data_IF_736265087890
#
_entry.id   IF_736265087890
#
_cell.length_a   1.000
_cell.length_b   1.000
_cell.length_c   1.000
_cell.angle_alpha   90.00
_cell.angle_beta   90.00
_cell.angle_gamma   90.00
#
_symmetry.space_group_name_H-M   'P 1'
#
loop_
_entity.id
_entity.type
_entity.pdbx_description
1 polymer ?
#
# COMPACT_ATOMS: atom_id res chain seq x y z
N UNK A 1 26.02 -27.90 -26.63
CA UNK A 1 26.39 -29.38 -26.02
C UNK A 1 26.66 -29.74 -24.36
N UNK A 2 25.80 -30.73 -24.40
CA UNK A 2 25.33 -31.47 -23.13
C UNK A 2 24.40 -30.59 -21.92
N UNK A 3 22.81 -31.33 -22.60
CA UNK A 3 22.12 -30.99 -21.52
C UNK A 3 21.43 -32.60 -21.58
N UNK A 4 21.51 -33.39 -20.36
CA UNK A 4 20.68 -34.94 -19.94
C UNK A 4 22.49 -35.49 -18.84
N UNK A 5 21.34 -35.45 -18.00
CA UNK A 5 21.85 -36.45 -16.98
C UNK A 5 21.13 -35.66 -15.67
N UNK A 6 19.73 -36.20 -15.09
CA UNK A 6 18.56 -36.55 -14.42
C UNK A 6 17.91 -37.50 -14.52
N UNK A 7 17.70 -38.12 -14.17
CA UNK A 7 16.20 -39.40 -14.80
C UNK A 7 16.79 -40.90 -15.31
N UNK A 8 17.54 -41.59 -13.95
CA UNK A 8 17.09 -43.12 -13.94
C UNK A 8 17.63 -43.40 -12.53
N UNK A 9 16.82 -44.08 -11.48
CA UNK A 9 17.02 -44.79 -10.47
C UNK A 9 15.63 -45.11 -9.83
N UNK A 10 14.44 -45.28 -10.11
CA UNK A 10 14.03 -46.35 -9.21
C UNK A 10 13.67 -47.54 -9.48
N UNK A 11 14.05 -48.61 -9.00
CA UNK A 11 13.30 -49.70 -9.62
C UNK A 11 13.42 -50.73 -8.62
N UNK A 12 12.87 -51.30 -7.82
CA UNK A 12 12.37 -52.40 -7.13
C UNK A 12 13.01 -52.42 -5.93
N UNK A 13 11.94 -53.02 -4.91
CA UNK A 13 12.33 -53.85 -3.91
C UNK A 13 11.01 -53.50 -2.66
N UNK A 14 9.99 -54.31 -2.78
CA UNK A 14 10.17 -56.12 -2.68
C UNK A 14 8.59 -56.13 -1.59
N UNK A 15 7.26 -57.15 -2.23
CA UNK A 15 6.35 -57.10 -1.36
C UNK A 15 6.69 -57.73 0.08
N UNK A 16 5.88 -57.42 0.61
CA UNK A 16 5.50 -58.50 2.53
C UNK A 16 4.29 -58.09 2.25
N UNK A 17 3.33 -59.07 2.32
CA UNK A 17 2.04 -59.02 2.96
C UNK A 17 2.12 -59.57 4.25
N UNK A 18 1.09 -58.99 5.31
CA UNK A 18 0.86 -59.08 6.47
C UNK A 18 -0.57 -58.70 6.85
N UNK A 19 -1.53 -59.71 6.83
CA UNK A 19 -2.60 -59.92 6.84
C UNK A 19 -3.32 -59.45 8.01
N UNK A 20 -4.40 -58.91 8.10
CA UNK A 20 -5.17 -59.11 9.22
C UNK A 20 -5.18 -57.62 9.93
N UNK A 21 -6.42 -56.55 9.98
CA UNK A 21 -6.96 -56.04 11.13
C UNK A 21 -8.26 -55.70 10.72
N UNK A 22 -9.82 -55.42 10.82
CA UNK A 22 -11.03 -56.06 10.95
C UNK A 22 -11.24 -54.52 10.88
N UNK A 23 -12.14 -53.89 9.53
CA UNK A 23 -12.76 -52.55 9.28
C UNK A 23 -13.79 -52.70 10.45
N UNK A 24 -14.09 -52.58 11.82
CA UNK A 24 -15.49 -52.17 11.98
C UNK A 24 -16.45 -51.04 11.64
N UNK A 25 -17.13 -51.04 10.69
CA UNK A 25 -17.63 -49.94 10.50
C UNK A 25 -18.68 -49.52 11.72
N UNK A 26 -18.57 -48.62 11.73
CA UNK A 26 -19.70 -47.64 12.74
C UNK A 26 -20.87 -47.42 12.04
N UNK A 27 -21.85 -48.44 11.80
CA UNK A 27 -23.40 -47.63 11.67
C UNK A 27 -23.90 -46.57 12.64
N UNK A 28 -24.44 -45.87 12.12
CA UNK A 28 -25.24 -44.50 12.69
C UNK A 28 -26.42 -44.79 12.73
N UNK A 29 -26.52 -44.92 14.13
CA UNK A 29 -27.75 -44.88 15.20
C UNK A 29 -29.18 -44.30 14.83
N UNK A 30 -29.78 -44.51 14.80
CA UNK A 30 -31.28 -43.71 14.13
C UNK A 30 -31.01 -42.66 15.99
N UNK A 31 -31.60 -41.23 14.86
CA UNK A 31 -32.19 -40.33 16.00
C UNK A 31 -33.25 -40.25 16.33
N UNK A 32 -33.81 -41.22 18.02
CA UNK A 32 -34.99 -40.89 18.04
C UNK A 32 -35.56 -39.36 17.77
N UNK A 33 -36.56 -38.65 17.20
CA UNK A 33 -37.16 -37.89 17.26
C UNK A 33 -37.76 -37.54 18.41
N UNK A 34 -38.15 -38.01 19.78
CA UNK A 34 -38.56 -37.56 20.76
C UNK A 34 -37.85 -36.65 22.31
N UNK A 35 -36.45 -37.26 21.90
CA UNK A 35 -35.62 -36.58 22.92
C UNK A 35 -35.75 -34.86 23.40
N UNK A 36 -37.14 -34.54 23.72
CA UNK A 36 -37.19 -33.60 24.20
C UNK A 36 -37.20 -33.15 25.38
N UNK A 37 -35.73 -32.21 25.38
CA UNK A 37 -35.60 -31.68 26.73
C UNK A 37 -34.12 -30.96 26.65
N UNK A 38 -34.38 -29.93 25.52
CA UNK A 38 -33.34 -28.46 26.15
C UNK A 38 -34.00 -27.98 27.37
N UNK A 39 -33.58 -27.96 28.22
CA UNK A 39 -34.08 -27.20 29.64
C UNK A 39 -33.38 -26.08 29.86
N UNK A 40 -33.88 -25.10 29.05
CA UNK A 40 -33.67 -23.55 29.35
C UNK A 40 -33.38 -23.19 29.93
N UNK A 41 -32.14 -23.37 30.72
CA UNK A 41 -31.46 -22.21 31.82
C UNK A 41 -31.18 -20.97 31.54
N UNK A 42 -32.73 -20.62 31.86
CA UNK A 42 -33.07 -19.08 31.08
C UNK A 42 -32.17 -18.09 32.28
N UNK A 43 -31.24 -17.88 32.38
CA UNK A 43 -30.53 -16.86 32.56
C UNK A 43 -30.40 -15.10 31.85
N UNK A 44 -31.23 -15.00 31.24
CA UNK A 44 -31.37 -13.75 30.46
C UNK A 44 -30.66 -12.83 31.43
N UNK A 45 -29.91 -12.88 32.02
CA UNK A 45 -29.27 -11.41 32.54
C UNK A 45 -29.13 -10.39 31.45
N UNK A 46 -30.43 -9.82 31.80
CA UNK A 46 -30.72 -8.18 31.49
C UNK A 46 -28.99 -7.67 31.50
N UNK A 47 -28.18 -7.60 30.07
CA UNK A 47 -27.55 -6.32 29.77
C UNK A 47 -28.30 -5.41 29.63
N UNK A 48 -28.88 -5.01 30.97
CA UNK A 48 -29.08 -3.36 31.14
C UNK A 48 -27.62 -2.44 30.20
N UNK A 49 -28.22 -2.75 29.41
CA UNK A 49 -27.05 -1.14 28.45
C UNK A 49 -27.73 -0.29 29.32
N UNK A 50 -26.37 0.29 30.15
CA UNK A 50 -26.32 1.49 31.28
C UNK A 50 -25.87 2.15 29.77
N UNK A 51 -26.84 2.31 29.07
CA UNK A 51 -25.80 3.77 27.33
C UNK A 51 -25.84 5.13 28.95
N UNK A 52 -24.58 5.02 29.47
CA UNK A 52 -24.05 6.09 29.50
C UNK A 52 -23.55 6.81 28.57
N UNK A 53 -24.32 7.56 27.71
CA UNK A 53 -23.94 8.43 26.40
C UNK A 53 -22.82 8.70 26.47
N UNK A 54 -22.00 8.43 26.03
CA UNK A 54 -20.42 9.32 26.79
C UNK A 54 -20.34 10.16 24.96
N UNK A 55 -19.81 11.54 25.62
CA UNK A 55 -20.24 12.44 24.66
C UNK A 55 -19.55 12.37 23.45
N UNK A 56 -20.44 12.89 22.72
CA UNK A 56 -19.56 12.60 20.89
C UNK A 56 -18.69 13.28 20.89
N UNK A 57 -16.94 12.45 19.58
CA UNK A 57 -16.30 13.14 19.79
C UNK A 57 -16.03 13.42 17.96
N UNK A 58 -16.23 15.13 18.24
CA UNK A 58 -15.75 15.51 17.07
C UNK A 58 -14.35 15.64 16.58
N UNK A 59 -13.70 14.76 15.86
CA UNK A 59 -12.63 14.87 14.93
C UNK A 59 -12.24 15.81 13.77
N UNK A 60 -11.21 16.06 13.99
CA UNK A 60 -11.02 16.62 11.94
C UNK A 60 -10.02 15.79 11.44
N UNK A 61 -9.96 15.25 10.22
CA UNK A 61 -8.98 14.94 9.31
C UNK A 61 -8.43 15.82 8.17
N UNK A 62 -7.38 15.59 8.48
CA UNK A 62 -6.80 17.00 7.20
C UNK A 62 -6.03 15.42 5.95
N UNK A 63 -6.50 15.98 4.62
CA UNK A 63 -5.58 15.19 3.87
C UNK A 63 -4.67 15.92 2.78
N UNK A 64 -3.72 15.14 2.72
CA UNK A 64 -3.39 15.70 0.96
C UNK A 64 -4.19 15.57 -0.30
N UNK A 65 -5.15 15.23 -0.21
CA UNK A 65 -5.69 15.62 -1.31
C UNK A 65 -6.33 16.35 -1.59
N UNK A 66 -6.79 16.87 -3.24
CA UNK A 66 -7.90 17.48 -3.57
C UNK A 66 -9.29 16.98 -2.94
N UNK A 67 -9.83 17.59 -3.18
CA UNK A 67 -11.64 17.47 -2.45
C UNK A 67 -11.93 16.43 -3.84
N UNK A 68 -12.74 15.09 -2.97
CA UNK A 68 -13.41 14.35 -3.79
C UNK A 68 -12.40 13.46 -4.71
N UNK A 69 -11.02 13.52 -4.86
CA UNK A 69 -9.85 13.07 -5.54
C UNK A 69 -10.38 11.19 -5.52
N UNK A 70 -10.58 10.83 -6.61
CA UNK A 70 -10.84 9.31 -6.91
C UNK A 70 -10.11 8.53 -6.26
N UNK A 71 -10.15 7.86 -5.26
CA UNK A 71 -9.50 7.01 -4.48
C UNK A 71 -8.81 7.16 -3.69
N UNK A 72 -8.25 8.37 -3.39
CA UNK A 72 -7.63 8.84 -2.20
C UNK A 72 -8.69 9.65 -1.51
N UNK A 73 -9.10 11.32 -1.84
CA UNK A 73 -10.14 11.98 -1.15
C UNK A 73 -11.22 11.02 -0.71
N UNK A 74 -11.89 10.52 -1.66
CA UNK A 74 -12.61 9.30 -1.84
C UNK A 74 -12.87 8.65 -0.71
N UNK A 75 -11.89 7.83 -0.25
CA UNK A 75 -11.69 7.30 0.73
C UNK A 75 -11.32 7.77 1.80
N UNK A 76 -10.85 8.82 2.00
CA UNK A 76 -10.93 9.24 3.27
C UNK A 76 -12.10 9.51 4.24
N UNK A 77 -13.01 10.27 3.02
CA UNK A 77 -14.28 10.54 3.64
C UNK A 77 -14.86 9.42 3.63
N UNK A 78 -14.64 8.27 3.17
CA UNK A 78 -15.53 6.85 3.55
C UNK A 78 -15.12 6.45 5.15
N UNK A 79 -14.12 6.63 4.81
CA UNK A 79 -13.26 5.95 6.39
C UNK A 79 -13.96 6.80 7.27
N UNK A 80 -13.96 8.23 7.75
CA UNK A 80 -14.65 8.99 8.25
C UNK A 80 -15.68 8.71 8.77
N UNK A 81 -16.84 8.52 7.35
CA UNK A 81 -18.07 8.31 7.35
C UNK A 81 -17.72 6.52 8.53
N UNK A 82 -17.41 5.48 7.70
CA UNK A 82 -17.37 3.98 8.25
C UNK A 82 -17.31 4.31 9.67
N UNK A 83 -16.18 5.08 10.34
CA UNK A 83 -15.86 5.33 11.91
C UNK A 83 -17.41 5.59 12.49
N UNK A 84 -18.03 6.39 11.83
CA UNK A 84 -19.16 7.45 12.38
C UNK A 84 -20.57 6.13 12.72
N UNK A 85 -20.72 5.61 11.50
CA UNK A 85 -21.53 4.23 11.53
C UNK A 85 -21.04 3.11 12.39
N UNK A 86 -19.92 2.79 12.41
CA UNK A 86 -19.52 1.39 13.56
C UNK A 86 -19.50 2.06 14.80
N UNK A 87 -19.41 3.34 15.17
CA UNK A 87 -19.36 3.61 16.63
C UNK A 87 -20.72 3.78 16.97
N UNK A 88 -21.47 4.22 16.28
CA UNK A 88 -23.03 4.65 16.25
C UNK A 88 -23.31 6.40 16.81
N UNK A 89 -22.61 6.97 16.36
CA UNK A 89 -21.86 8.45 15.93
C UNK A 89 -21.53 8.83 16.95
N UNK A 90 -20.64 7.99 18.09
CA UNK A 90 -19.59 8.48 18.81
C UNK A 90 -18.54 8.83 18.70
N UNK A 91 -18.09 8.58 17.35
CA UNK A 91 -16.72 9.57 17.01
C UNK A 91 -17.57 9.84 15.76
N UNK A 92 -16.81 11.15 15.15
CA UNK A 92 -17.78 12.11 14.01
C UNK A 92 -16.56 12.48 13.47
N UNK A 93 -16.18 12.30 12.69
CA UNK A 93 -14.94 12.98 11.83
C UNK A 93 -15.00 13.93 10.70
N UNK A 94 -14.78 15.21 10.54
CA UNK A 94 -14.88 15.97 9.69
C UNK A 94 -13.73 15.55 8.70
N UNK A 95 -13.77 15.53 7.27
CA UNK A 95 -12.66 15.51 6.59
C UNK A 95 -12.30 16.94 5.39
N UNK A 96 -11.10 17.27 5.55
CA UNK A 96 -11.00 18.61 5.00
C UNK A 96 -9.68 17.93 3.97
N UNK A 97 -10.00 18.68 2.86
CA UNK A 97 -9.25 18.28 1.58
C UNK A 97 -8.04 19.08 1.43
N UNK A 98 -7.04 18.92 0.67
CA UNK A 98 -5.79 20.14 0.78
C UNK A 98 -6.16 21.42 0.61
N UNK A 99 -5.34 21.92 1.54
CA UNK A 99 -5.91 23.39 1.28
C UNK A 99 -6.93 24.48 2.06
N UNK A 100 -7.95 23.13 2.16
CA UNK A 100 -9.20 23.46 3.50
C UNK A 100 -8.89 24.48 4.64
N UNK A 101 -8.15 23.31 5.11
CA UNK A 101 -7.73 23.98 7.01
C UNK A 101 -6.19 24.04 7.00
N UNK A 102 -5.25 23.46 6.22
CA UNK A 102 -4.01 23.82 6.13
C UNK A 102 -3.46 22.90 4.63
N UNK A 103 -2.40 24.12 4.04
CA UNK A 103 -1.23 23.36 3.12
C UNK A 103 -0.92 22.06 3.12
N UNK A 104 -1.16 21.12 1.90
CA UNK A 104 -1.42 19.73 2.30
C UNK A 104 -0.06 19.26 2.51
N UNK A 105 1.15 19.50 2.66
CA UNK A 105 2.10 19.18 3.23
C UNK A 105 2.62 19.38 4.50
N UNK A 106 1.77 20.18 5.26
CA UNK A 106 1.55 20.25 6.90
C UNK A 106 0.95 19.64 7.16
N UNK A 107 0.08 18.79 6.87
CA UNK A 107 -1.12 18.02 7.31
C UNK A 107 -0.05 16.85 8.78
N UNK A 108 1.01 16.13 8.94
CA UNK A 108 1.38 15.95 9.50
C UNK A 108 1.57 16.97 10.64
N UNK A 109 2.12 18.09 10.36
CA UNK A 109 2.88 18.72 11.16
C UNK A 109 1.42 19.39 11.92
N UNK A 110 0.51 19.81 11.28
CA UNK A 110 -1.11 20.00 12.06
C UNK A 110 -1.58 18.93 12.86
N UNK A 111 -1.23 17.21 12.90
CA UNK A 111 -1.80 16.78 13.72
C UNK A 111 -0.53 16.59 14.86
N UNK A 112 0.71 16.27 14.51
CA UNK A 112 1.55 16.74 15.53
C UNK A 112 1.17 17.60 16.77
N UNK A 113 1.15 18.56 16.32
CA UNK A 113 0.77 20.05 17.34
C UNK A 113 -0.33 19.83 17.78
N UNK A 114 -1.35 18.98 17.24
CA UNK A 114 -2.99 19.72 18.19
C UNK A 114 -3.88 20.28 17.33
N UNK A 115 -3.55 20.72 16.02
CA UNK A 115 -4.23 21.69 15.12
C UNK A 115 -4.74 21.07 14.49
N UNK A 116 -5.16 19.32 13.81
CA UNK A 116 -5.94 18.45 13.88
C UNK A 116 -5.89 17.38 14.22
N UNK A 117 -6.35 15.98 14.22
CA UNK A 117 -7.00 15.21 15.17
C UNK A 117 -6.42 14.20 13.94
N UNK A 118 -6.17 13.85 12.88
CA UNK A 118 -5.90 12.99 11.81
C UNK A 118 -5.52 13.21 10.72
N UNK A 119 -4.32 12.72 9.72
CA UNK A 119 -4.07 12.81 9.33
C UNK A 119 -4.05 11.86 7.98
N UNK A 120 -4.56 12.46 6.66
CA UNK A 120 -4.39 10.97 5.58
C UNK A 120 -3.41 11.14 4.10
N UNK A 121 -2.19 10.44 4.03
CA UNK A 121 -1.43 10.68 3.29
C UNK A 121 -0.39 9.63 3.38
N UNK A 122 1.12 10.14 2.40
CA UNK A 122 2.00 9.07 2.63
C UNK A 122 2.57 9.54 3.51
N UNK A 123 3.58 8.53 4.30
CA UNK A 123 4.67 9.34 5.37
C UNK A 123 5.69 9.59 4.68
N UNK A 124 6.26 9.27 3.51
CA UNK A 124 7.79 9.78 2.86
C UNK A 124 7.67 11.24 2.53
N UNK A 125 6.04 11.95 2.39
CA UNK A 125 6.40 13.68 2.48
C UNK A 125 6.68 14.02 3.44
N UNK A 126 7.36 13.79 4.35
CA UNK A 126 7.16 14.25 5.95
C UNK A 126 9.04 13.39 5.39
N UNK A 127 9.69 13.15 5.00
CA UNK A 127 11.16 12.50 5.23
C UNK A 127 12.16 13.34 5.61
N UNK A 128 11.57 15.01 5.82
CA UNK A 128 13.03 15.60 6.22
C UNK A 128 12.49 15.65 7.69
N UNK A 129 11.44 15.44 8.57
CA UNK A 129 11.19 14.88 10.03
C UNK A 129 11.69 13.60 10.34
N UNK A 130 11.93 12.26 9.44
CA UNK A 130 12.88 11.32 9.75
C UNK A 130 12.84 10.64 8.67
N UNK A 131 13.81 10.27 7.92
CA UNK A 131 14.60 9.80 6.71
C UNK A 131 13.63 7.96 6.31
N UNK A 132 13.13 7.55 7.32
CA UNK A 132 12.89 6.21 7.41
C UNK A 132 11.36 6.19 7.46
N UNK A 133 10.54 7.55 7.59
CA UNK A 133 9.03 7.53 6.87
C UNK A 133 9.19 7.29 5.07
N UNK A 134 10.30 7.16 4.69
CA UNK A 134 9.97 6.41 3.45
C UNK A 134 9.64 4.87 3.45
N UNK A 135 10.21 4.20 4.16
CA UNK A 135 10.04 2.52 4.72
C UNK A 135 8.88 2.16 5.29
N UNK A 136 7.67 3.31 5.26
CA UNK A 136 6.36 3.20 5.71
C UNK A 136 5.57 3.31 4.42
N UNK A 137 6.07 4.62 3.95
CA UNK A 137 5.13 4.98 2.35
C UNK A 137 5.58 3.88 1.69
N UNK A 138 6.70 3.96 0.54
CA UNK A 138 7.17 3.25 -0.22
C UNK A 138 9.10 3.07 -0.17
N UNK A 139 9.21 2.15 -0.80
CA UNK A 139 10.47 1.85 -1.15
C UNK A 139 10.77 1.29 -2.28
N UNK A 140 11.47 2.02 -3.28
CA UNK A 140 11.77 1.46 -4.33
C UNK A 140 12.29 -0.34 -4.47
N UNK A 141 11.71 -0.69 -5.85
CA UNK A 141 12.01 -2.23 -5.84
C UNK A 141 11.75 -3.37 -4.67
N UNK A 142 10.83 -2.38 -3.81
CA UNK A 142 10.95 -3.25 -2.60
C UNK A 142 9.34 -3.97 -2.13
N UNK A 143 8.71 -3.84 -1.00
CA UNK A 143 7.85 -4.38 -1.02
C UNK A 143 6.25 -3.89 -1.74
N UNK A 144 5.46 -5.02 -2.18
CA UNK A 144 4.29 -4.54 -2.86
C UNK A 144 3.27 -4.51 -1.55
N UNK A 145 2.07 -4.15 -2.06
CA UNK A 145 0.95 -4.31 -0.90
C UNK A 145 0.32 -4.55 -0.48
N UNK A 146 0.52 -6.26 -0.66
CA UNK A 146 0.59 -7.14 -0.08
C UNK A 146 1.53 -7.70 0.98
N UNK A 147 3.02 -7.49 0.47
CA UNK A 147 4.17 -7.85 1.48
C UNK A 147 4.13 -6.58 2.43
N UNK A 148 3.75 -5.26 1.91
CA UNK A 148 3.36 -4.25 3.19
C UNK A 148 2.97 -4.53 4.50
N UNK A 149 1.34 -5.54 3.94
CA UNK A 149 0.81 -5.93 5.19
C UNK A 149 1.81 -7.08 5.85
N UNK A 150 2.34 -7.85 5.23
CA UNK A 150 2.83 -9.06 5.57
C UNK A 150 4.53 -8.11 6.80
N UNK A 151 5.11 -7.55 6.31
CA UNK A 151 5.90 -6.47 6.95
C UNK A 151 5.39 -6.22 8.52
N UNK A 152 4.45 -5.30 8.52
CA UNK A 152 3.65 -4.46 9.48
C UNK A 152 2.91 -5.32 10.27
N UNK A 153 2.49 -6.90 9.68
CA UNK A 153 1.88 -7.61 10.68
C UNK A 153 2.27 -8.58 11.11
N UNK A 154 3.58 -9.42 10.89
CA UNK A 154 4.45 -10.53 11.13
C UNK A 154 5.45 -9.62 11.05
N UNK A 155 6.36 -9.57 10.19
CA UNK A 155 7.69 -8.52 10.28
C UNK A 155 7.97 -7.56 11.54
N UNK A 156 7.17 -7.33 12.13
CA UNK A 156 7.44 -6.22 13.33
C UNK A 156 7.33 -4.66 12.90
N UNK A 157 6.93 -4.21 11.62
CA UNK A 157 7.11 -3.23 11.00
C UNK A 157 6.03 -2.00 11.96
N UNK A 158 5.47 -3.02 11.99
CA UNK A 158 3.49 -1.85 13.09
C UNK A 158 4.25 -1.18 14.12
N UNK A 159 5.05 -1.86 15.02
CA UNK A 159 5.68 -1.45 16.25
C UNK A 159 6.76 -0.55 15.98
N UNK A 160 7.63 -1.05 15.01
CA UNK A 160 8.68 -0.05 14.83
C UNK A 160 8.38 1.53 14.03
N UNK A 161 7.17 1.70 13.77
CA UNK A 161 6.26 2.61 12.45
C UNK A 161 5.84 3.35 14.00
N UNK A 162 5.23 2.86 15.02
CA UNK A 162 4.73 3.43 16.30
C UNK A 162 5.86 4.15 16.68
N UNK A 163 6.90 2.95 17.20
CA UNK A 163 8.46 4.39 17.66
C UNK A 163 8.56 5.22 16.82
N UNK A 164 9.20 5.05 15.57
CA UNK A 164 9.35 6.18 14.86
C UNK A 164 8.64 7.38 15.15
N UNK A 165 7.42 7.08 15.03
CA UNK A 165 6.25 8.06 14.94
C UNK A 165 5.67 8.47 16.43
N UNK A 166 5.68 8.40 17.22
CA UNK A 166 6.21 8.50 18.88
C UNK A 166 6.26 9.69 18.99
N UNK A 167 7.73 10.21 18.89
CA UNK A 167 8.02 11.44 19.24
C UNK A 167 7.49 12.57 18.18
N UNK A 168 6.86 12.05 17.32
CA UNK A 168 5.98 13.64 17.09
C UNK A 168 4.49 13.31 17.38
N UNK A 169 4.30 13.05 18.40
CA UNK A 169 2.76 12.83 18.49
C UNK A 169 2.13 12.15 17.83
N UNK A 170 2.58 10.96 17.18
CA UNK A 170 1.88 10.89 15.69
C UNK A 170 1.61 8.95 16.22
N UNK A 171 0.36 8.66 16.01
CA UNK A 171 0.12 7.02 16.12
C UNK A 171 -0.40 6.63 14.58
N UNK A 172 0.68 6.12 13.47
CA UNK A 172 0.35 5.70 12.11
C UNK A 172 -0.31 4.51 12.07
N UNK A 173 -1.17 4.58 11.24
CA UNK A 173 -2.05 3.35 10.73
C UNK A 173 -2.04 3.03 8.92
N UNK A 174 -1.97 2.07 8.87
CA UNK A 174 -1.79 1.73 7.23
C UNK A 174 -3.40 1.95 6.75
N UNK A 175 -4.03 2.89 6.25
CA UNK A 175 -5.01 2.42 5.94
C UNK A 175 -5.90 2.46 4.03
N UNK A 176 -5.11 3.00 3.18
CA UNK A 176 -5.07 3.12 1.94
C UNK A 176 -3.88 2.16 1.32
N UNK A 177 -4.11 1.52 0.09
CA UNK A 177 -2.70 1.06 -1.00
C UNK A 177 -3.38 1.94 -2.54
N UNK A 178 -2.61 1.99 -3.12
CA UNK A 178 -2.54 2.45 -4.54
C UNK A 178 -2.58 0.99 -5.68
N UNK A 179 -2.07 -0.07 -4.84
CA UNK A 179 -1.25 -0.91 -5.67
C UNK A 179 -0.31 -0.67 -6.60
N UNK A 180 0.03 -1.40 -7.44
CA UNK A 180 1.43 -1.23 -8.38
C UNK A 180 1.43 0.31 -9.46
N UNK A 181 1.75 0.78 -9.11
CA UNK A 181 1.67 2.05 -9.73
C UNK A 181 2.55 2.32 -11.48
N UNK A 182 2.66 3.21 -11.93
CA UNK A 182 3.21 3.59 -13.15
C UNK A 182 4.64 4.11 -13.33
N UNK A 183 5.40 3.86 -13.90
CA UNK A 183 6.86 4.71 -13.64
C UNK A 183 6.90 6.37 -14.06
N UNK A 184 5.95 6.72 -14.31
CA UNK A 184 5.31 7.58 -14.89
C UNK A 184 5.32 8.57 -15.78
N UNK A 185 5.17 9.53 -16.12
CA UNK A 185 4.93 10.76 -17.73
C UNK A 185 6.00 11.57 -18.18
N UNK A 186 6.36 11.44 -19.14
CA UNK A 186 7.76 12.25 -19.69
C UNK A 186 7.46 12.74 -20.84
N UNK A 187 8.01 14.08 -21.29
CA UNK A 187 7.85 14.98 -22.30
C UNK A 187 9.33 14.24 -23.40
N UNK A 188 10.18 13.63 -22.74
CA UNK A 188 11.08 12.89 -23.66
C UNK A 188 10.97 11.46 -23.41
N UNK A 189 11.83 10.70 -24.59
CA UNK A 189 11.90 8.98 -24.61
C UNK A 189 12.88 8.91 -22.91
N UNK A 190 13.14 8.17 -22.59
CA UNK A 190 14.07 7.37 -21.79
C UNK A 190 14.78 6.22 -21.96
N UNK A 191 16.17 6.51 -23.42
CA UNK A 191 16.69 5.46 -23.81
C UNK A 191 17.54 4.75 -23.17
N UNK A 192 18.30 5.84 -22.18
CA UNK A 192 19.95 5.10 -21.09
C UNK A 192 19.64 6.72 -20.03
N UNK A 193 20.70 5.51 -19.01
CA UNK A 193 20.64 6.02 -17.96
C UNK A 193 20.94 8.25 -18.15
N UNK A 194 21.92 8.47 -19.52
CA UNK A 194 22.04 9.14 -19.41
C UNK A 194 21.21 10.56 -19.88
N UNK A 195 19.66 10.14 -20.31
CA UNK A 195 18.93 10.45 -20.53
C UNK A 195 17.97 11.36 -19.06
N UNK A 196 19.25 10.61 -17.83
CA UNK A 196 18.49 10.83 -16.42
C UNK A 196 19.07 12.16 -16.06
N UNK A 197 19.97 13.01 -17.01
CA UNK A 197 21.29 13.86 -16.70
C UNK A 197 20.18 14.81 -17.17
N UNK A 198 20.25 15.69 -15.68
CA UNK A 198 19.47 17.21 -15.80
C UNK A 198 17.63 16.69 -15.60
N UNK A 199 17.45 15.70 -15.95
CA UNK A 199 15.83 15.70 -15.79
C UNK A 199 15.26 16.89 -14.46
N UNK A 200 14.40 17.26 -14.69
CA UNK A 200 13.35 17.65 -13.40
C UNK A 200 12.16 17.07 -13.38
N UNK A 201 11.92 16.32 -12.30
CA UNK A 201 11.18 15.28 -12.58
C UNK A 201 10.25 15.30 -10.89
N UNK A 202 8.96 16.00 -11.14
CA UNK A 202 8.11 15.85 -9.69
C UNK A 202 8.41 14.01 -9.52
N UNK A 203 8.90 13.90 -8.02
CA UNK A 203 8.73 12.83 -7.85
C UNK A 203 9.11 12.80 -6.44
N UNK A 204 8.39 12.52 -5.22
CA UNK A 204 8.76 12.69 -3.58
C UNK A 204 9.39 11.47 -2.96
N UNK A 205 9.93 11.83 -2.03
CA UNK A 205 10.18 10.54 -1.24
C UNK A 205 11.72 9.74 -1.62
N UNK A 206 11.72 8.65 -1.31
CA UNK A 206 12.50 7.57 -1.80
C UNK A 206 13.14 7.79 -3.29
N UNK A 207 12.10 7.70 -4.21
CA UNK A 207 12.40 7.93 -5.23
C UNK A 207 13.21 9.57 -6.17
N UNK A 208 12.64 10.44 -5.43
CA UNK A 208 13.33 11.85 -5.51
C UNK A 208 15.16 11.83 -5.25
N UNK A 209 15.60 11.13 -4.51
CA UNK A 209 16.49 10.53 -4.16
C UNK A 209 17.18 9.66 -5.22
N UNK A 210 16.70 9.20 -5.66
CA UNK A 210 17.62 8.39 -6.70
C UNK A 210 17.35 9.27 -8.01
N UNK A 211 16.78 9.69 -8.43
CA UNK A 211 16.67 10.75 -9.40
C UNK A 211 17.91 11.75 -9.05
N UNK A 212 17.96 12.48 -8.20
CA UNK A 212 19.12 13.14 -7.29
C UNK A 212 20.50 12.43 -7.98
N UNK A 213 20.82 11.06 -7.56
CA UNK A 213 22.11 10.39 -7.41
C UNK A 213 22.14 10.03 -9.17
N UNK A 214 20.88 9.90 -9.86
CA UNK A 214 21.26 10.17 -11.34
C UNK A 214 21.35 11.03 -12.14
N UNK A 215 21.80 12.23 -11.20
CA UNK A 215 22.02 13.61 -11.88
C UNK A 215 20.57 13.86 -12.09
N UNK A 216 19.51 13.93 -11.69
CA UNK A 216 18.34 14.53 -12.25
C UNK A 216 18.13 15.53 -11.04
N UNK A 217 16.88 16.67 -11.25
CA UNK A 217 16.72 17.44 -10.20
C UNK A 217 15.00 17.27 -9.59
N UNK A 218 14.72 16.39 -8.71
CA UNK A 218 13.40 16.12 -8.26
C UNK A 218 12.93 17.24 -7.80
N UNK A 219 11.63 17.52 -7.60
CA UNK A 219 10.91 18.07 -6.76
C UNK A 219 9.53 17.34 -5.89
N UNK A 220 9.65 18.09 -4.83
CA UNK A 220 7.89 17.50 -4.49
C UNK A 220 6.97 18.67 -4.38
N UNK A 221 5.75 18.47 -5.42
CA UNK A 221 4.75 18.87 -5.13
C UNK A 221 3.85 18.03 -5.12
N UNK A 222 2.64 18.63 -4.25
CA UNK A 222 1.11 18.08 -4.50
C UNK A 222 0.65 18.03 -5.24
N UNK A 223 -0.41 16.88 -5.52
CA UNK A 223 -0.96 16.50 -6.98
C UNK A 223 -1.93 17.53 -7.55
N UNK A 224 -2.56 18.08 -6.63
CA UNK A 224 -2.95 19.54 -7.51
C UNK A 224 -2.31 20.35 -8.24
N UNK A 225 -0.80 20.41 -8.10
CA UNK A 225 0.21 21.51 -8.57
C UNK A 225 0.76 20.85 -9.88
N UNK A 226 0.91 19.50 -10.03
CA UNK A 226 1.23 19.19 -10.84
C UNK A 226 1.29 19.23 -12.59
N UNK A 227 -0.46 19.33 -13.06
CA UNK A 227 -0.52 19.45 -14.27
C UNK A 227 -0.07 20.83 -14.71
N UNK A 228 -0.35 21.76 -13.58
CA UNK A 228 0.34 22.90 -14.72
C UNK A 228 1.95 23.13 -14.34
N UNK A 229 2.26 22.33 -13.24
CA UNK A 229 3.69 22.57 -13.24
C UNK A 229 4.34 21.59 -14.86
N UNK A 230 4.15 20.77 -15.00
CA UNK A 230 4.47 19.94 -16.16
C UNK A 230 4.09 20.74 -17.86
N UNK A 231 2.85 21.42 -17.51
CA UNK A 231 2.16 22.45 -18.98
C UNK A 231 3.07 23.15 -19.55
N UNK A 232 3.57 24.34 -18.20
CA UNK A 232 4.58 24.99 -17.79
C UNK A 232 5.94 24.69 -18.47
N UNK A 233 6.23 23.77 -18.47
CA UNK A 233 7.25 23.14 -18.31
C UNK A 233 8.42 23.49 -17.21
N UNK A 234 7.67 23.68 -16.08
CA UNK A 234 9.03 23.86 -14.79
C UNK A 234 9.52 22.57 -14.46
N UNK A 235 8.90 21.30 -14.75
CA UNK A 235 9.15 19.71 -14.43
C UNK A 235 9.06 19.51 -16.20
N UNK A 236 10.27 18.54 -16.53
CA UNK A 236 10.05 17.85 -17.87
C UNK A 236 9.05 16.36 -17.61
N UNK A 237 9.59 15.84 -16.30
CA UNK A 237 8.38 15.00 -16.10
C UNK A 237 7.68 14.40 -14.45
N UNK A 238 7.09 13.74 -14.42
CA UNK A 238 6.73 13.10 -12.99
C UNK A 238 5.73 12.11 -12.81
N UNK A 239 6.01 11.37 -11.88
CA UNK A 239 5.24 9.94 -11.62
C UNK A 239 3.95 10.73 -10.68
N UNK A 240 2.96 9.43 -10.50
CA UNK A 240 1.95 10.04 -9.68
C UNK A 240 1.51 8.78 -8.98
N UNK A 241 0.46 8.06 -9.55
CA UNK A 241 -0.05 6.94 -9.44
C UNK A 241 -0.40 5.46 -9.81
N UNK A 242 -0.82 5.88 -11.08
CA UNK A 242 -1.46 5.21 -12.37
C UNK A 242 -2.67 5.25 -12.95
N UNK A 243 -2.89 4.46 -13.88
CA UNK A 243 -3.70 5.27 -15.14
C UNK A 243 -4.78 5.94 -14.35
N UNK A 244 -5.60 5.23 -13.54
CA UNK A 244 -6.88 5.87 -13.31
C UNK A 244 -6.73 7.11 -12.36
N UNK A 245 -5.80 7.59 -11.69
CA UNK A 245 -5.30 8.62 -11.04
C UNK A 245 -4.97 9.92 -12.21
N UNK A 246 -4.46 9.36 -12.76
CA UNK A 246 -3.01 10.19 -13.73
C UNK A 246 -4.38 10.59 -14.88
N UNK A 247 -5.03 9.89 -15.39
CA UNK A 247 -6.39 10.30 -15.72
C UNK A 247 -7.11 11.61 -15.40
N UNK A 248 -7.61 11.22 -13.86
CA UNK A 248 -8.15 12.32 -13.85
C UNK A 248 -7.48 13.41 -13.38
N UNK A 249 -6.31 13.87 -13.55
CA UNK A 249 -5.36 14.80 -13.22
C UNK A 249 -4.87 15.31 -14.68
N UNK A 250 -5.60 14.33 -15.93
CA UNK A 250 -5.16 15.05 -17.24
C UNK A 250 -3.71 14.72 -17.53
N UNK A 251 -2.70 13.86 -17.35
CA UNK A 251 -1.54 14.14 -17.29
C UNK A 251 -1.13 14.15 -18.86
N UNK A 252 -2.09 13.17 -19.60
CA UNK A 252 -2.12 12.34 -21.23
C UNK A 252 -1.93 13.51 -21.85
N UNK A 253 -2.52 15.20 -21.72
CA UNK A 253 -3.16 16.21 -22.41
C UNK A 253 -1.62 17.08 -22.32
N UNK A 254 -0.75 16.89 -21.32
CA UNK A 254 0.85 17.62 -21.46
C UNK A 254 2.27 17.05 -21.28
N UNK A 255 1.93 15.57 -21.22
CA UNK A 255 3.06 14.85 -21.57
C UNK A 255 2.65 13.47 -22.78
N UNK A 256 3.60 13.24 -23.42
CA UNK A 256 3.82 12.47 -24.48
C UNK A 256 3.97 10.90 -23.70
N UNK A 257 4.82 10.80 -22.97
CA UNK A 257 5.22 9.17 -23.03
C UNK A 257 5.08 8.88 -21.88
N UNK A 258 4.06 7.63 -21.17
CA UNK A 258 3.78 6.55 -20.43
C UNK A 258 4.47 5.81 -20.16
N UNK A 259 5.24 5.62 -18.47
CA UNK A 259 6.23 4.40 -18.82
C UNK A 259 5.99 3.21 -17.81
N UNK A 260 6.03 2.47 -18.11
CA UNK A 260 5.36 1.14 -17.26
C UNK A 260 6.90 0.89 -16.70
N UNK A 261 7.36 0.05 -16.07
CA UNK A 261 6.61 -0.05 -14.53
C UNK A 261 7.46 0.85 -12.95
N UNK A 262 6.43 1.12 -12.44
CA UNK A 262 6.59 1.81 -10.91
C UNK A 262 8.26 1.35 -10.78
N UNK A 263 9.21 1.43 -10.61
CA UNK A 263 10.29 1.52 -9.98
C UNK A 263 10.40 1.73 -8.47
N UNK A 264 10.19 2.96 -8.33
CA UNK A 264 9.73 3.50 -7.10
C UNK A 264 8.93 3.27 -6.12
N UNK A 265 7.56 3.09 -6.33
CA UNK A 265 6.72 2.47 -5.82
C UNK A 265 6.02 1.39 -6.42
N UNK A 266 6.52 0.00 -5.51
CA UNK A 266 5.56 -1.31 -6.10
C UNK A 266 3.71 -0.92 -5.69
N UNK A 267 4.26 -0.31 -4.67
CA UNK A 267 2.65 0.67 -4.06
C UNK A 267 3.06 1.58 -3.00
N UNK A 268 2.06 2.99 -3.12
CA UNK A 268 2.16 3.56 -2.01
C UNK A 268 1.40 3.66 -0.82
N UNK A 269 1.83 2.97 0.05
CA UNK A 269 1.02 3.02 1.61
C UNK A 269 0.61 3.93 2.66
N UNK A 270 -0.54 4.63 2.23
CA UNK A 270 -1.33 5.74 2.93
C UNK A 270 -1.42 5.19 3.95
N UNK A 271 -1.07 6.25 5.23
CA UNK A 271 -1.46 6.19 6.46
C UNK A 271 -2.58 7.10 6.93
N UNK A 272 -3.68 6.58 7.98
CA UNK A 272 -4.38 7.80 8.88
C UNK A 272 -3.38 8.11 9.98
N UNK A 273 -2.96 9.56 9.76
CA UNK A 273 -1.92 9.07 11.51
C UNK A 273 -2.63 10.17 11.99
N UNK A 274 -2.64 9.68 13.61
CA UNK A 274 -3.58 9.93 14.26
C UNK A 274 -3.14 10.93 15.76
N UNK A 275 -3.18 11.96 15.90
CA UNK A 275 -3.05 12.48 17.12
C UNK A 275 -2.99 11.33 18.42
N UNK A 276 -1.74 11.15 18.97
CA UNK A 276 -1.40 10.25 19.29
C UNK A 276 -2.25 10.79 20.76
N UNK A 277 -2.38 11.58 21.44
CA UNK A 277 -3.44 12.24 22.49
C UNK A 277 -4.99 11.60 22.35
N UNK A 278 -5.30 12.13 21.05
CA UNK A 278 -6.86 11.87 20.73
C UNK A 278 -6.74 10.13 20.60
N UNK A 279 -5.74 9.78 20.51
CA UNK A 279 -5.88 8.04 19.93
C UNK A 279 -6.08 7.05 21.35
N UNK A 280 -5.37 7.73 22.27
CA UNK A 280 -5.31 7.69 23.78
C UNK A 280 -6.01 8.11 24.96
N UNK A 281 -7.68 8.83 24.09
CA UNK A 281 -8.67 8.97 24.71
C UNK A 281 -9.98 8.29 24.09
N UNK A 282 -9.43 7.24 22.65
CA UNK A 282 -10.73 6.23 22.43
C UNK A 282 -10.51 5.42 23.96
N UNK A 283 -11.39 4.26 24.14
CA UNK A 283 -11.46 2.94 24.79
C UNK A 283 -10.86 1.77 23.77
N UNK A 284 -10.29 0.98 23.88
CA UNK A 284 -10.10 -0.27 23.58
C UNK A 284 -11.19 -0.94 22.59
N UNK A 285 -12.06 -0.53 22.48
CA UNK A 285 -12.95 -1.12 21.86
C UNK A 285 -13.50 -0.21 20.47
N UNK A 286 -13.10 1.19 21.01
CA UNK A 286 -13.32 2.07 19.68
C UNK A 286 -11.77 2.19 19.07
N UNK A 287 -10.59 1.60 19.78
CA UNK A 287 -9.25 1.63 19.21
C UNK A 287 -9.29 0.11 18.03
N UNK A 288 -10.12 -0.68 18.55
CA UNK A 288 -9.98 -1.91 17.72
C UNK A 288 -11.00 -1.91 16.41
N UNK A 289 -12.52 -0.68 16.52
CA UNK A 289 -12.92 -0.86 15.45
C UNK A 289 -12.42 0.14 14.32
N UNK A 290 -11.57 1.03 15.13
CA UNK A 290 -11.00 1.99 14.07
C UNK A 290 -9.71 1.26 12.99
N UNK A 291 -8.66 0.38 13.80
CA UNK A 291 -8.27 -0.59 13.40
C UNK A 291 -8.60 -1.57 12.18
N UNK A 292 -9.93 -2.48 12.49
CA UNK A 292 -10.12 -2.82 11.65
C UNK A 292 -10.67 -2.36 10.51
N UNK A 293 -11.54 -1.21 10.52
CA UNK A 293 -11.79 -0.54 9.40
C UNK A 293 -10.40 0.00 8.56
N UNK A 294 -9.66 0.86 9.32
CA UNK A 294 -8.36 0.99 8.52
C UNK A 294 -7.90 -0.59 7.80
N UNK A 295 -7.64 -1.35 7.75
CA UNK A 295 -7.92 -2.88 7.42
C UNK A 295 -8.41 -3.01 6.00
N UNK A 296 -9.56 -3.01 6.23
CA UNK A 296 -10.92 -3.40 5.57
C UNK A 296 -10.55 -2.05 4.27
N UNK A 297 -10.63 -0.96 4.68
CA UNK A 297 -10.32 0.33 3.43
C UNK A 297 -9.10 0.09 3.05
N UNK A 298 -8.27 -0.46 3.06
CA UNK A 298 -6.91 -0.61 2.90
C UNK A 298 -7.16 -1.99 1.60
N UNK A 299 -7.50 -2.81 1.96
CA UNK A 299 -8.36 -4.15 1.24
C UNK A 299 -8.98 -3.44 0.18
N UNK A 300 -9.90 -3.13 0.41
CA UNK A 300 -11.15 -2.21 -0.44
C UNK A 300 -10.66 -0.99 -1.54
N UNK A 301 -8.92 -0.38 -1.07
CA UNK A 301 -8.43 0.39 -1.96
C UNK A 301 -7.54 -0.27 -3.13
N UNK A 302 -6.92 -1.08 -2.45
CA UNK A 302 -6.01 -1.74 -3.63
C UNK A 302 -6.93 -2.73 -4.26
N UNK A 303 -7.73 -3.27 -4.44
CA UNK A 303 -9.10 -3.78 -5.09
C UNK A 303 -9.66 -2.66 -5.98
N UNK A 304 -9.87 -1.70 -5.96
CA UNK A 304 -10.43 0.00 -6.65
C UNK A 304 -9.64 0.02 -7.51
N UNK A 305 -8.12 0.58 -6.77
CA UNK A 305 -7.15 0.55 -7.83
C UNK A 305 -6.99 -0.21 -8.87
N UNK A 306 -7.00 -1.58 -8.62
CA UNK A 306 -6.65 -2.70 -9.39
C UNK A 306 -7.60 -2.56 -10.60
N UNK A 307 -9.04 -2.75 -9.88
CA UNK A 307 -10.18 -2.83 -11.03
C UNK A 307 -10.52 -1.59 -11.95
N UNK A 308 -10.40 -0.11 -11.56
CA UNK A 308 -10.09 0.89 -12.14
C UNK A 308 -8.89 1.54 -13.08
N UNK A 309 -7.66 0.91 -12.60
CA UNK A 309 -7.02 1.29 -14.13
C UNK A 309 -7.08 0.41 -14.57
N UNK A 310 -7.09 -0.86 -14.95
CA UNK A 310 -7.35 -1.88 -16.12
C UNK A 310 -8.30 -0.70 -17.24
N UNK A 311 -9.54 -0.36 -16.87
CA UNK A 311 -10.07 0.51 -17.82
C UNK A 311 -9.48 2.05 -18.31
N UNK A 312 -9.16 2.56 -17.08
CA UNK A 312 -8.40 4.17 -17.50
C UNK A 312 -7.27 4.00 -18.26
N UNK A 313 -6.69 2.56 -18.19
CA UNK A 313 -5.03 2.52 -19.13
C UNK A 313 -6.10 2.25 -20.46
N UNK A 314 -6.79 1.29 -20.83
CA UNK A 314 -7.60 1.24 -22.13
C UNK A 314 -7.85 2.66 -22.71
N UNK A 315 -8.39 3.36 -21.76
CA UNK A 315 -9.20 5.15 -22.77
C UNK A 315 -7.95 5.90 -22.37
N UNK A 316 -6.83 5.50 -22.17
CA UNK A 316 -6.04 6.63 -22.18
C UNK A 316 -4.92 5.94 -23.21
N UNK A 317 -4.92 5.13 -23.73
CA UNK A 317 -4.54 4.24 -24.81
C UNK A 317 -5.35 4.36 -26.07
N UNK A 318 -6.38 4.01 -26.15
CA UNK A 318 -7.22 4.02 -26.86
C UNK A 318 -8.46 5.27 -27.43
N UNK A 319 -8.30 5.90 -26.63
CA UNK A 319 -9.47 7.48 -26.73
C UNK A 319 -8.28 8.77 -26.50
N UNK A 320 -7.11 8.38 -25.95
CA UNK A 320 -6.65 9.84 -26.32
C UNK A 320 -4.96 9.56 -26.54
N UNK A 321 -4.93 8.49 -27.36
CA UNK A 321 -3.61 7.52 -27.90
C UNK A 321 -2.31 7.88 -27.14
N UNK A 322 -2.12 7.86 -25.87
CA UNK A 322 -1.07 7.34 -25.14
C UNK A 322 -0.39 6.64 -25.65
N UNK A 323 1.11 7.07 -25.65
CA UNK A 323 2.19 6.15 -25.96
C UNK A 323 2.95 5.32 -24.60
N UNK A 324 2.44 3.80 -24.29
CA UNK A 324 3.36 3.28 -23.68
C UNK A 324 4.61 3.49 -23.76
N UNK A 325 5.30 3.12 -23.00
CA UNK A 325 6.64 2.61 -22.82
C UNK A 325 7.44 1.76 -21.34
N UNK A 326 8.74 1.34 -21.79
CA UNK A 326 9.55 0.50 -20.92
C UNK A 326 10.52 0.98 -20.76
N UNK A 327 11.20 1.09 -19.25
CA UNK A 327 12.39 1.54 -18.83
C UNK A 327 13.35 0.70 -19.58
N UNK A 328 14.61 0.88 -20.57
CA UNK A 328 15.51 -0.10 -20.78
C UNK A 328 15.84 -1.39 -19.57
N UNK A 329 16.01 -2.29 -19.50
CA UNK A 329 16.89 -3.12 -18.86
C UNK A 329 17.88 -2.52 -17.99
N UNK A 330 19.19 -1.69 -18.78
CA UNK A 330 20.22 -0.94 -17.92
C UNK A 330 19.98 0.12 -17.13
N UNK A 331 18.95 0.68 -17.65
CA UNK A 331 18.15 1.91 -17.11
C UNK A 331 17.81 1.36 -15.44
N UNK A 332 16.66 0.03 -15.66
CA UNK A 332 16.14 -0.48 -14.32
C UNK A 332 17.30 -0.74 -13.71
N UNK A 333 18.60 -1.58 -14.00
CA UNK A 333 19.28 -2.09 -13.58
C UNK A 333 20.17 -0.93 -12.61
N UNK A 334 20.07 0.10 -13.25
CA UNK A 334 20.95 1.01 -12.52
C UNK A 334 20.26 1.70 -11.20
N UNK A 335 18.98 1.65 -11.60
CA UNK A 335 17.95 2.11 -10.80
C UNK A 335 17.61 1.68 -9.56
N UNK A 336 18.12 0.09 -9.90
CA UNK A 336 17.92 -0.73 -8.79
C UNK A 336 19.35 -0.56 -8.20
N UNK A 337 20.41 -0.72 -8.59
CA UNK A 337 21.53 -0.67 -7.38
C UNK A 337 21.95 0.62 -7.03
N UNK A 338 21.14 1.91 -7.35
CA UNK A 338 21.34 3.37 -6.74
C UNK A 338 20.39 2.95 -5.65
N UNK A 339 19.35 2.41 -5.51
CA UNK A 339 17.99 2.29 -4.49
C UNK A 339 18.43 1.39 -3.39
N UNK A 340 18.89 0.28 -3.79
CA UNK A 340 19.74 -0.52 -3.04
C UNK A 340 20.64 0.24 -1.65
N UNK A 341 21.54 0.97 -2.64
CA UNK A 341 22.82 1.98 -1.65
C UNK A 341 21.74 2.77 -1.08
N UNK A 342 21.53 3.56 -1.39
CA UNK A 342 20.27 4.63 -0.63
C UNK A 342 19.77 3.65 0.62
N UNK A 343 19.18 3.11 0.38
CA UNK A 343 18.03 2.04 1.26
C UNK A 343 19.48 1.58 2.14
N UNK A 344 20.47 1.13 2.02
CA UNK A 344 21.83 0.73 2.87
C UNK A 344 21.87 2.20 3.87
N UNK A 345 21.92 3.09 3.40
CA UNK A 345 22.43 4.45 3.75
C UNK A 345 21.68 5.07 4.80
N UNK A 346 20.31 4.93 4.43
CA UNK A 346 19.14 5.24 5.44
C UNK A 346 19.27 4.21 6.71
N UNK A 347 19.37 3.19 6.23
CA UNK A 347 19.65 2.19 7.79
C UNK A 347 20.81 2.43 8.36
N UNK A 348 21.94 2.99 8.03
CA UNK A 348 23.16 3.39 9.24
C UNK A 348 22.73 5.09 9.58
N UNK A 349 22.07 5.76 9.46
CA UNK A 349 21.09 7.26 9.91
C UNK A 349 21.39 6.72 11.69
N UNK A 350 20.43 6.37 12.27
CA UNK A 350 20.67 6.22 13.77
C UNK A 350 20.41 4.42 14.33
N UNK A 351 20.45 4.17 14.95
CA UNK A 351 20.01 2.83 15.68
C UNK A 351 18.38 2.48 15.48
N UNK A 352 17.27 3.20 15.55
CA UNK A 352 15.67 2.71 14.83
C UNK A 352 15.89 3.20 13.47
N UNK A 353 16.14 3.81 12.49
CA UNK A 353 17.08 3.30 11.13
C UNK A 353 17.22 2.28 10.59
N UNK A 354 18.22 1.37 12.00
CA UNK A 354 19.07 -0.01 11.31
C UNK A 354 17.80 -0.51 11.38
N UNK A 355 17.28 -0.60 12.70
CA UNK A 355 16.39 -1.79 13.19
C UNK A 355 15.23 -1.75 12.16
N UNK A 356 14.78 -1.31 11.68
CA UNK A 356 13.43 -0.55 10.69
C UNK A 356 13.97 -1.36 8.89
N UNK A 357 15.50 -0.49 9.03
CA UNK A 357 16.21 -1.34 7.55
C UNK A 357 15.70 -3.08 7.83
N UNK A 358 16.45 -3.38 8.53
CA UNK A 358 16.90 -4.67 8.83
C UNK A 358 15.76 -5.83 8.90
N UNK A 359 14.72 -5.37 9.37
CA UNK A 359 13.14 -5.72 9.60
C UNK A 359 13.01 -5.38 8.58
N UNK A 360 11.92 -4.75 7.46
CA UNK A 360 11.60 -4.80 6.40
C UNK A 360 12.62 -5.53 5.03
N UNK A 361 14.09 -5.78 4.94
CA UNK A 361 14.93 -6.66 4.79
C UNK A 361 15.25 -7.70 4.90
N UNK A 362 14.74 -8.17 5.69
CA UNK A 362 14.47 -9.74 6.05
C UNK A 362 13.29 -9.85 4.92
N UNK A 363 11.92 -9.39 5.63
CA UNK A 363 10.73 -9.49 5.19
C UNK A 363 10.82 -9.50 3.74
N UNK A 364 11.50 -8.86 3.02
CA UNK A 364 11.71 -8.58 1.69
C UNK A 364 12.40 -10.19 1.12
N UNK A 365 13.73 -10.43 1.65
CA UNK A 365 14.00 -11.58 1.20
C UNK A 365 13.01 -12.93 1.50
N UNK A 366 12.51 -13.09 2.32
CA UNK A 366 11.32 -14.10 3.18
C UNK A 366 10.03 -14.18 1.62
N UNK A 367 9.69 -13.26 0.99
CA UNK A 367 8.79 -12.94 0.03
C UNK A 367 9.19 -12.96 -0.85
N UNK A 368 10.61 -12.62 -1.75
CA UNK A 368 11.06 -12.90 -3.20
C UNK A 368 11.32 -14.40 -2.80
N UNK A 369 11.40 -15.19 -1.79
CA UNK A 369 12.17 -16.54 -1.93
C UNK A 369 10.50 -17.59 -2.05
N UNK A 370 9.19 -16.95 -1.31
CA UNK A 370 8.25 -17.59 -1.69
C UNK A 370 7.59 -17.20 -2.66
N UNK A 371 7.15 -16.22 -3.51
CA UNK A 371 6.92 -15.63 -4.86
C UNK A 371 7.41 -15.67 -5.55
N UNK A 372 8.93 -16.26 -5.57
CA UNK A 372 9.41 -16.74 -6.83
C UNK A 372 9.30 -18.70 -6.88
N UNK A 373 8.92 -19.27 -6.09
CA UNK A 373 8.29 -20.74 -6.44
C UNK A 373 7.02 -20.39 -6.12
N UNK A 374 5.66 -19.66 -5.73
CA UNK A 374 4.44 -19.53 -5.64
C UNK A 374 3.89 -18.87 -6.71
N UNK A 375 3.89 -17.64 -6.62
CA UNK A 375 3.24 -16.19 -7.48
C UNK A 375 3.89 -16.45 -8.96
N UNK A 376 5.23 -16.03 -8.76
CA UNK A 376 5.39 -15.82 -10.24
C UNK A 376 5.33 -16.88 -11.31
N UNK A 377 6.04 -17.97 -10.52
CA UNK A 377 5.27 -19.33 -11.85
C UNK A 377 4.19 -19.47 -12.39
N UNK A 378 3.27 -18.83 -11.46
CA UNK A 378 1.66 -19.09 -11.66
C UNK A 378 1.45 -18.11 -12.32
N UNK A 379 2.10 -17.00 -12.35
CA UNK A 379 1.41 -15.71 -13.10
C UNK A 379 1.89 -15.95 -14.57
N UNK A 380 3.72 -16.43 -14.75
CA UNK A 380 4.09 -17.00 -15.81
C UNK A 380 3.29 -17.98 -16.84
N UNK A 381 2.61 -19.42 -16.34
CA UNK A 381 1.87 -20.01 -16.20
C UNK A 381 0.32 -20.19 -16.68
N UNK A 382 0.51 -18.47 -16.45
CA UNK A 382 -1.40 -18.38 -16.46
C UNK A 382 -1.31 -17.27 -18.27
N UNK A 383 -0.71 -17.15 -18.33
CA UNK A 383 -0.30 -16.27 -19.24
C UNK A 383 0.47 -17.09 -21.00
N UNK A 384 0.13 -18.52 -20.10
CA UNK A 384 0.51 -19.55 -21.60
C UNK A 384 -0.48 -19.96 -22.33
N UNK A 385 -1.88 -19.93 -21.97
CA UNK A 385 -3.24 -20.26 -22.38
C UNK A 385 -3.81 -18.70 -22.88
N UNK A 386 -4.38 -18.83 -24.60
CA UNK A 386 -5.25 -17.78 -24.92
C UNK A 386 -6.23 -17.72 -24.74
N UNK A 387 -7.08 -19.20 -23.76
CA UNK A 387 -8.17 -19.33 -23.43
C UNK A 387 -8.60 -18.22 -22.00
N UNK A 388 -7.34 -17.98 -21.57
CA UNK A 388 -7.63 -17.49 -19.98
C UNK A 388 -7.65 -15.81 -20.23
N UNK A 389 -7.73 -15.56 -21.71
CA UNK A 389 -8.33 -14.00 -22.13
C UNK A 389 -6.03 -13.13 -22.52
N UNK A 390 -6.52 -13.09 -23.54
CA UNK A 390 -5.98 -11.73 -23.88
C UNK A 390 -6.37 -10.54 -23.95
N UNK A 391 -6.44 -10.89 -22.31
CA UNK A 391 -6.47 -9.06 -21.98
C UNK A 391 -5.37 -8.26 -22.45
N UNK A 392 -6.53 -7.31 -23.51
CA UNK A 392 -5.76 -5.85 -24.18
C UNK A 392 -5.17 -5.87 -25.42
#
# INVERSE_FOLDING_TARGET
MKRRIFLKNSAALGATVVAGASTTACKPSPVDPNSGAYQNAGASKNLASSSSSRPTLELSMVTVWPKNFPGLGTRAEEFARDIGVATNGRIRIRVYAADELVPALQAFDAVSQGNADIYHGPDYYWQGKHIMFNFFGAVPFGLDATEMVQWLRYGGGQELWEELASPFNVRPMLCNATGMQMGGWFNKEINSVEDLQGLKMRIPGFGGEIITRMGGTPVTLPGGEIFLSLSQGNIDATEWIGPWNDLALGFHQVADYYYTSAYHEPSASICAGWNLDVWNSLDESEQKIVEALAEMHYSRSLAEFNARNANALRQLVSEHGVQLRQFPPSVMEALADVAADIASEFGQTDEISGRIYNSYMSTLAEVKEWKGVADEPYYMARRLSERFGDAI
#
